data_IF_931173074353
#
_entry.id   IF_931173074353
#
_cell.length_a   1.000
_cell.length_b   1.000
_cell.length_c   1.000
_cell.angle_alpha   90.00
_cell.angle_beta   90.00
_cell.angle_gamma   90.00
#
_symmetry.space_group_name_H-M   'P 1'
#
loop_
_entity.id
_entity.type
_entity.pdbx_description
1 polymer ?
#
# COMPACT_ATOMS: atom_id res chain seq x y z
N UNK A 1 18.45 19.84 -2.99
CA UNK A 1 18.83 21.25 -3.85
C UNK A 1 17.26 21.18 -4.47
N UNK A 2 16.55 22.40 -4.15
CA UNK A 2 15.04 21.71 -4.79
C UNK A 2 15.22 21.54 -6.24
N UNK A 3 14.65 21.31 -6.95
CA UNK A 3 14.65 21.20 -8.16
C UNK A 3 13.34 22.15 -8.83
N UNK A 4 14.07 22.72 -9.85
CA UNK A 4 13.02 23.66 -10.43
C UNK A 4 11.50 22.70 -11.19
N UNK A 5 10.44 22.89 -10.71
CA UNK A 5 9.36 22.75 -10.93
C UNK A 5 8.17 23.38 -11.98
N UNK A 6 8.34 23.51 -12.87
CA UNK A 6 7.10 24.21 -13.54
C UNK A 6 6.07 23.70 -14.43
N UNK A 7 4.87 23.97 -14.66
CA UNK A 7 3.58 23.43 -14.90
C UNK A 7 3.63 24.53 -16.47
N UNK A 8 3.85 23.95 -17.97
CA UNK A 8 3.33 24.89 -18.64
C UNK A 8 2.00 24.08 -19.52
N UNK A 9 1.23 25.37 -20.06
CA UNK A 9 -0.13 24.77 -21.24
C UNK A 9 0.74 25.72 -22.24
N UNK A 10 -0.18 24.68 -23.82
CA UNK A 10 0.60 25.29 -25.02
C UNK A 10 -0.25 25.20 -25.92
N UNK A 11 -1.41 25.61 -26.95
CA UNK A 11 -2.24 25.35 -27.96
C UNK A 11 -1.82 24.51 -28.73
N UNK A 12 -1.93 23.18 -29.24
CA UNK A 12 -1.91 22.60 -30.79
C UNK A 12 -2.18 23.33 -31.81
N UNK A 13 -1.63 24.25 -32.22
CA UNK A 13 -1.77 24.76 -33.81
C UNK A 13 -2.00 24.24 -35.16
N UNK A 14 -1.48 23.16 -35.35
CA UNK A 14 -1.92 21.80 -36.15
C UNK A 14 -2.84 21.11 -36.04
N UNK A 15 -3.94 20.98 -35.58
CA UNK A 15 -5.21 20.90 -35.20
C UNK A 15 -6.11 21.42 -34.59
N UNK A 16 -7.55 21.42 -35.13
CA UNK A 16 -8.84 22.08 -34.99
C UNK A 16 -10.03 20.72 -35.34
N UNK A 17 -10.38 20.87 -34.11
CA UNK A 17 -11.58 20.18 -34.18
C UNK A 17 -12.73 20.79 -35.34
N UNK A 18 -14.32 19.76 -35.26
CA UNK A 18 -15.25 20.49 -36.44
C UNK A 18 -15.48 21.91 -35.69
N UNK A 19 -15.74 22.57 -34.34
CA UNK A 19 -15.87 23.75 -34.03
C UNK A 19 -15.12 24.78 -34.70
N UNK A 20 -13.74 24.52 -34.97
CA UNK A 20 -12.78 25.40 -34.95
C UNK A 20 -12.10 25.79 -33.96
N UNK A 21 -11.93 24.96 -33.10
CA UNK A 21 -11.38 24.56 -31.50
C UNK A 21 -9.82 23.74 -31.52
N UNK A 22 -8.69 24.27 -31.09
CA UNK A 22 -7.92 23.83 -30.76
C UNK A 22 -7.11 23.00 -29.60
N UNK A 23 -7.01 22.01 -29.09
CA UNK A 23 -6.91 21.35 -27.56
C UNK A 23 -5.85 21.96 -26.90
N UNK A 24 -5.64 22.23 -26.02
CA UNK A 24 -4.59 22.96 -24.99
C UNK A 24 -3.89 21.71 -24.55
N UNK A 25 -2.46 21.45 -24.54
CA UNK A 25 -1.50 20.39 -24.44
C UNK A 25 -0.92 21.11 -23.04
N UNK A 26 -0.69 19.90 -22.41
CA UNK A 26 0.20 19.85 -21.13
C UNK A 26 2.19 19.62 -20.84
N UNK A 27 2.61 20.16 -20.80
CA UNK A 27 4.17 20.16 -20.58
C UNK A 27 4.54 20.34 -18.85
N UNK A 28 5.47 19.57 -18.72
CA UNK A 28 5.65 19.74 -17.01
C UNK A 28 7.44 19.55 -17.54
N UNK A 29 7.88 20.68 -16.44
CA UNK A 29 9.60 20.60 -16.35
C UNK A 29 9.86 20.34 -14.63
N UNK A 30 10.81 19.70 -14.91
CA UNK A 30 11.98 19.38 -13.29
C UNK A 30 12.97 18.97 -13.57
N UNK A 31 13.95 20.02 -12.73
CA UNK A 31 15.26 19.92 -13.31
C UNK A 31 15.79 20.00 -14.53
N UNK A 32 15.28 21.08 -14.99
CA UNK A 32 15.72 21.37 -16.48
C UNK A 32 15.67 20.46 -17.61
N UNK A 33 14.64 19.23 -17.47
CA UNK A 33 14.03 18.06 -18.16
C UNK A 33 12.99 18.80 -18.54
N UNK A 34 12.05 18.15 -19.28
CA UNK A 34 11.08 18.27 -20.21
C UNK A 34 9.70 17.20 -20.31
N UNK A 35 9.23 16.89 -20.25
CA UNK A 35 8.20 15.85 -20.49
C UNK A 35 6.40 16.40 -21.08
N UNK A 36 6.23 16.03 -22.09
CA UNK A 36 5.06 16.80 -22.80
C UNK A 36 4.04 15.80 -22.13
N UNK A 37 2.51 16.07 -21.19
CA UNK A 37 1.98 15.17 -20.29
C UNK A 37 0.79 15.10 -21.58
N UNK A 38 0.70 15.26 -22.72
CA UNK A 38 -0.33 15.25 -23.66
C UNK A 38 -1.44 16.17 -23.78
N UNK A 39 -2.68 16.07 -24.12
CA UNK A 39 -3.99 16.75 -24.35
C UNK A 39 -4.78 16.87 -22.96
N UNK A 40 -5.18 18.32 -22.31
CA UNK A 40 -6.01 18.58 -21.16
C UNK A 40 -7.09 17.90 -21.38
N UNK A 41 -7.86 17.78 -22.78
CA UNK A 41 -8.70 17.20 -23.05
C UNK A 41 -9.58 18.77 -23.26
N UNK A 42 -8.70 20.08 -22.90
CA UNK A 42 -9.84 21.75 -23.06
C UNK A 42 -9.57 21.43 -24.66
N UNK A 43 -10.44 22.61 -25.43
CA UNK A 43 -10.65 22.89 -26.51
C UNK A 43 -10.72 24.07 -26.74
N UNK A 44 -10.27 25.50 -27.37
CA UNK A 44 -10.40 26.46 -27.52
C UNK A 44 -10.43 27.31 -28.50
N UNK A 45 -10.86 28.52 -28.52
CA UNK A 45 -10.22 28.83 -30.48
C UNK A 45 -8.87 29.56 -30.36
N UNK A 46 -8.14 29.67 -31.14
CA UNK A 46 -6.80 29.93 -31.14
C UNK A 46 -6.71 31.60 -31.16
N UNK A 47 -7.95 32.53 -31.50
CA UNK A 47 -7.82 33.71 -31.46
C UNK A 47 -7.92 34.57 -30.05
N UNK A 48 -8.63 33.77 -29.01
CA UNK A 48 -8.82 33.73 -27.53
C UNK A 48 -7.88 33.74 -26.91
N UNK A 49 -6.16 32.48 -27.24
CA UNK A 49 -5.88 32.05 -26.45
C UNK A 49 -3.74 32.87 -26.54
N UNK A 50 -3.73 32.97 -25.61
CA UNK A 50 -2.63 34.39 -25.06
C UNK A 50 -1.24 33.24 -24.70
N UNK A 51 -0.22 33.26 -25.35
CA UNK A 51 1.00 32.55 -25.73
C UNK A 51 1.79 32.67 -24.59
N UNK A 52 1.95 34.34 -24.23
CA UNK A 52 2.73 34.81 -23.54
C UNK A 52 1.83 34.27 -21.79
N UNK A 53 0.65 34.25 -21.44
CA UNK A 53 0.17 33.46 -20.15
C UNK A 53 -0.27 32.14 -20.05
N UNK A 54 -0.35 31.56 -21.31
CA UNK A 54 -0.68 30.38 -21.77
C UNK A 54 -2.13 30.12 -20.82
N UNK A 55 -3.33 31.02 -21.37
CA UNK A 55 -4.15 31.71 -20.54
C UNK A 55 -5.38 31.76 -21.76
N UNK A 56 -6.57 31.87 -21.57
CA UNK A 56 -7.58 32.63 -22.50
C UNK A 56 -7.89 33.84 -22.49
N UNK A 57 -7.74 34.66 -23.22
CA UNK A 57 -8.21 35.99 -23.02
C UNK A 57 -9.30 36.17 -22.75
N UNK A 58 -9.43 37.64 -22.26
CA UNK A 58 -11.02 38.01 -21.38
C UNK A 58 -11.50 37.36 -20.25
N UNK A 59 -12.90 38.14 -20.12
CA UNK A 59 -13.13 37.83 -19.00
C UNK A 59 -14.61 37.12 -19.00
N UNK A 60 -14.77 36.29 -19.97
CA UNK A 60 -16.30 36.17 -20.76
C UNK A 60 -16.10 34.49 -19.80
N UNK A 61 -17.97 34.24 -19.20
CA UNK A 61 -17.67 32.90 -18.72
C UNK A 61 -16.68 31.43 -18.91
N UNK A 62 -17.26 31.55 -20.41
CA UNK A 62 -15.75 30.34 -21.06
C UNK A 62 -14.83 30.87 -20.54
N UNK A 63 -14.06 31.74 -20.80
CA UNK A 63 -12.38 32.38 -20.37
C UNK A 63 -12.25 31.73 -18.94
N UNK A 64 -13.37 32.23 -17.53
CA UNK A 64 -12.85 31.83 -16.62
C UNK A 64 -12.94 30.73 -16.16
N UNK A 65 -13.85 29.84 -17.00
CA UNK A 65 -14.19 28.40 -16.87
C UNK A 65 -12.73 27.40 -16.88
N UNK A 66 -12.52 27.99 -18.23
CA UNK A 66 -11.85 27.22 -18.50
C UNK A 66 -9.95 27.35 -18.34
N UNK A 67 -9.65 28.74 -17.66
CA UNK A 67 -8.69 29.56 -16.87
C UNK A 67 -8.33 28.59 -15.33
N UNK A 68 -10.02 28.41 -14.99
CA UNK A 68 -9.93 27.54 -13.97
C UNK A 68 -9.61 26.14 -13.86
N UNK A 69 -10.14 25.60 -14.80
CA UNK A 69 -9.73 24.48 -15.09
C UNK A 69 -8.28 23.79 -15.45
N UNK A 70 -7.59 24.92 -16.27
CA UNK A 70 -5.93 24.74 -16.12
C UNK A 70 -5.55 25.03 -14.85
N UNK A 71 -6.06 25.89 -13.54
CA UNK A 71 -5.38 26.00 -12.66
C UNK A 71 -5.32 25.31 -11.59
N UNK A 72 -6.51 24.40 -11.92
CA UNK A 72 -7.20 22.83 -11.21
C UNK A 72 -5.58 21.74 -11.57
N UNK A 73 -5.72 22.08 -12.87
CA UNK A 73 -5.04 21.42 -13.31
C UNK A 73 -2.84 21.22 -12.70
N UNK A 74 -3.10 22.74 -12.46
CA UNK A 74 -1.49 23.20 -12.36
C UNK A 74 -1.58 22.45 -10.73
N UNK A 75 -2.32 23.03 -10.16
CA UNK A 75 -2.82 23.13 -8.52
C UNK A 75 -2.48 21.42 -8.56
N UNK A 76 -2.84 20.48 -8.70
CA UNK A 76 -3.07 19.28 -9.08
C UNK A 76 -1.61 18.64 -8.80
N UNK A 77 -0.76 19.16 -9.90
CA UNK A 77 0.76 19.07 -10.11
C UNK A 77 1.45 19.26 -8.88
N UNK A 78 1.23 20.48 -8.83
CA UNK A 78 2.23 20.79 -7.42
C UNK A 78 2.15 20.32 -6.69
N UNK A 79 0.75 20.24 -5.90
CA UNK A 79 0.39 18.96 -4.88
C UNK A 79 1.39 17.46 -5.00
N UNK A 80 1.06 17.06 -6.62
CA UNK A 80 2.15 16.25 -6.52
C UNK A 80 3.94 16.25 -6.16
N UNK A 81 3.99 16.71 -6.75
CA UNK A 81 5.27 17.37 -6.91
C UNK A 81 5.88 17.68 -5.36
N UNK A 82 5.45 18.65 -4.33
CA UNK A 82 5.47 18.69 -2.80
C UNK A 82 5.31 17.44 -2.28
N UNK A 83 4.56 16.48 -2.61
CA UNK A 83 4.76 15.39 -1.94
C UNK A 83 5.96 14.43 -2.34
N UNK A 84 6.28 14.62 -3.40
CA UNK A 84 7.49 13.57 -3.53
C UNK A 84 8.99 14.29 -3.42
N UNK A 85 9.43 15.66 -3.28
CA UNK A 85 9.91 16.86 -3.62
C UNK A 85 11.26 16.51 -2.57
N UNK A 86 11.13 15.71 -1.81
CA UNK A 86 12.23 15.07 -0.91
C UNK A 86 12.64 13.75 -1.10
N UNK A 87 11.62 12.77 -2.16
CA UNK A 87 11.91 11.33 -2.76
C UNK A 87 13.09 11.48 -3.22
N UNK A 88 13.96 10.93 -3.56
CA UNK A 88 15.21 10.15 -4.66
C UNK A 88 14.72 9.85 -5.74
N UNK A 89 13.56 9.15 -5.36
CA UNK A 89 12.50 8.74 -6.82
C UNK A 89 12.05 9.80 -8.07
N UNK A 90 11.70 11.20 -7.04
CA UNK A 90 11.15 12.02 -8.24
C UNK A 90 12.01 11.95 -9.46
N UNK A 91 10.99 11.84 -10.11
CA UNK A 91 11.29 12.00 -12.11
C UNK A 91 9.84 12.50 -12.67
N UNK A 92 10.10 13.14 -13.64
CA UNK A 92 8.58 13.34 -14.43
C UNK A 92 8.31 12.25 -14.98
N UNK A 93 8.56 11.06 -15.15
CA UNK A 93 7.79 9.61 -15.11
C UNK A 93 7.03 9.50 -13.90
N UNK A 94 7.39 9.61 -12.90
CA UNK A 94 7.10 9.34 -11.62
C UNK A 94 5.85 10.34 -11.43
N UNK A 95 6.06 11.90 -11.31
CA UNK A 95 4.86 12.65 -11.50
C UNK A 95 4.07 12.40 -12.78
N UNK A 96 3.94 11.51 -14.14
CA UNK A 96 3.55 11.86 -14.73
C UNK A 96 2.22 10.47 -14.45
N UNK A 97 3.30 9.02 -14.14
CA UNK A 97 2.54 8.03 -13.36
C UNK A 97 1.58 8.17 -12.40
N UNK A 98 1.58 8.99 -11.60
CA UNK A 98 0.55 9.78 -10.18
C UNK A 98 -0.10 10.93 -10.88
N UNK A 99 -0.07 11.77 -11.34
CA UNK A 99 -0.70 12.53 -12.40
C UNK A 99 -1.99 11.74 -13.50
N UNK A 100 -1.84 10.73 -13.99
CA UNK A 100 -2.92 10.20 -14.74
C UNK A 100 -3.36 8.89 -14.36
N UNK A 101 -2.75 8.53 -13.17
CA UNK A 101 -3.42 7.05 -12.63
C UNK A 101 -3.08 6.33 -13.87
N UNK A 102 -1.94 6.34 -14.34
CA UNK A 102 -1.77 5.05 -15.88
C UNK A 102 -1.04 4.05 -15.04
N UNK A 103 -0.33 4.03 -14.24
CA UNK A 103 0.05 2.76 -13.13
C UNK A 103 -1.16 1.87 -12.57
N UNK A 104 -2.13 1.79 -12.94
CA UNK A 104 -3.11 0.79 -12.25
C UNK A 104 -3.07 -0.32 -13.52
N UNK A 105 -1.59 -1.35 -13.33
CA UNK A 105 -1.87 -2.34 -13.60
C UNK A 105 -2.86 -3.30 -12.68
N UNK A 106 -3.24 -2.40 -11.58
CA UNK A 106 -4.69 -3.10 -10.56
C UNK A 106 -5.83 -1.53 -9.88
N UNK A 107 -6.88 -2.17 -10.48
CA UNK A 107 -7.68 -1.28 -10.19
C UNK A 107 -8.35 -1.66 -9.00
N UNK A 108 -8.41 -2.82 -8.39
CA UNK A 108 -8.75 -3.37 -6.92
C UNK A 108 -7.49 -3.69 -5.88
N UNK A 109 -7.43 -3.90 -4.35
CA UNK A 109 -6.80 -4.22 -4.33
C UNK A 109 -6.31 -5.89 -3.88
N UNK A 110 -6.95 -6.72 -3.88
CA UNK A 110 -7.09 -8.34 -4.05
C UNK A 110 -5.98 -8.56 -5.21
N UNK A 111 -6.09 -8.01 -6.16
CA UNK A 111 -5.10 -8.41 -7.24
C UNK A 111 -3.74 -8.07 -6.78
N UNK A 112 -3.43 -6.63 -6.47
CA UNK A 112 -1.99 -6.41 -5.97
C UNK A 112 -1.93 -7.24 -4.43
N UNK A 113 -3.10 -7.49 -3.63
CA UNK A 113 -2.54 -8.92 -2.32
C UNK A 113 -2.48 -9.69 -3.26
N UNK A 114 -2.41 -10.31 -4.17
CA UNK A 114 -2.12 -11.74 -4.94
C UNK A 114 -0.91 -11.28 -5.41
N UNK A 115 -0.56 -10.15 -6.47
CA UNK A 115 0.63 -10.29 -6.78
C UNK A 115 1.98 -9.88 -5.78
N UNK A 116 1.35 -9.71 -4.56
CA UNK A 116 2.69 -9.65 -3.16
C UNK A 116 2.66 -11.43 -3.38
N UNK A 117 1.36 -11.68 -3.14
CA UNK A 117 1.78 -13.16 -2.76
C UNK A 117 2.66 -14.38 -3.32
N UNK A 118 2.49 -13.59 -4.95
CA UNK A 118 3.57 -14.33 -6.26
C UNK A 118 5.02 -14.04 -5.89
N UNK A 119 4.98 -12.82 -5.37
CA UNK A 119 6.93 -11.82 -5.30
C UNK A 119 7.46 -12.76 -3.93
N UNK A 120 6.24 -13.04 -2.86
CA UNK A 120 6.74 -13.88 -1.50
C UNK A 120 7.23 -15.10 -2.07
N UNK A 121 6.31 -15.54 -3.07
CA UNK A 121 6.64 -17.34 -3.05
C UNK A 121 7.84 -17.31 -3.55
N UNK A 122 8.30 -16.43 -5.09
CA UNK A 122 9.65 -16.64 -5.39
C UNK A 122 10.41 -16.44 -4.27
N UNK A 123 10.52 -15.87 -3.37
CA UNK A 123 11.44 -15.81 -2.22
C UNK A 123 11.18 -16.91 -0.96
N UNK A 124 10.55 -17.65 -1.57
CA UNK A 124 10.59 -18.86 0.16
C UNK A 124 11.67 -19.72 -0.15
N UNK A 125 12.27 -20.47 0.48
CA UNK A 125 13.37 -20.77 0.81
C UNK A 125 14.77 -20.02 0.45
N UNK A 126 14.62 -18.72 0.60
CA UNK A 126 15.75 -18.04 -0.21
C UNK A 126 16.29 -17.23 1.09
N UNK A 127 14.98 -16.28 1.40
CA UNK A 127 15.15 -15.21 2.86
C UNK A 127 13.74 -15.00 3.14
N UNK A 128 13.07 -15.87 2.59
CA UNK A 128 11.67 -15.84 3.47
C UNK A 128 11.10 -17.32 3.88
N UNK A 129 11.01 -17.59 5.12
CA UNK A 129 10.17 -19.08 5.32
C UNK A 129 8.72 -19.35 4.86
N UNK A 130 8.31 -20.92 4.56
CA UNK A 130 7.47 -21.16 4.35
C UNK A 130 6.40 -20.89 4.87
N UNK A 131 6.40 -20.39 6.14
CA UNK A 131 5.05 -19.99 7.66
C UNK A 131 4.86 -18.52 7.04
N UNK A 132 6.08 -17.94 6.55
CA UNK A 132 5.32 -16.65 6.06
C UNK A 132 4.18 -16.48 5.28
N UNK A 133 4.89 -16.94 4.06
CA UNK A 133 3.98 -17.19 2.95
C UNK A 133 2.44 -17.85 3.23
N UNK A 134 2.55 -18.87 4.40
CA UNK A 134 1.75 -19.39 4.46
C UNK A 134 0.20 -18.20 5.14
N UNK A 135 1.03 -17.37 6.62
CA UNK A 135 0.50 -16.35 7.61
C UNK A 135 -0.05 -14.92 5.95
N UNK A 136 0.70 -14.72 4.88
CA UNK A 136 -0.27 -13.84 4.29
C UNK A 136 -1.35 -14.94 3.37
N UNK A 137 -1.02 -15.65 2.63
CA UNK A 137 -2.70 -16.65 2.16
C UNK A 137 -3.88 -16.14 3.16
N UNK A 138 -3.52 -16.53 4.54
CA UNK A 138 -4.42 -16.79 5.21
C UNK A 138 -5.30 -15.30 6.00
N UNK A 139 -4.81 -14.64 5.49
CA UNK A 139 -4.86 -12.68 5.72
C UNK A 139 -5.57 -12.50 4.16
N UNK A 140 -4.98 -13.06 3.01
CA UNK A 140 -5.64 -12.72 2.02
C UNK A 140 -7.07 -13.53 2.08
N UNK A 141 -7.47 -14.62 2.41
CA UNK A 141 -8.33 -14.96 2.74
C UNK A 141 -9.19 -14.40 3.71
N UNK A 142 -9.20 -14.16 4.87
CA UNK A 142 -9.99 -13.48 5.78
C UNK A 142 -10.32 -12.05 5.20
N UNK A 143 -9.41 -11.49 4.80
CA UNK A 143 -9.34 -9.71 4.09
C UNK A 143 -10.88 -10.07 2.54
N UNK A 144 -10.59 -11.17 2.30
CA UNK A 144 -11.70 -11.43 1.37
C UNK A 144 -13.07 -12.16 1.86
N UNK A 145 -13.11 -12.53 3.11
CA UNK A 145 -14.42 -13.02 3.79
C UNK A 145 -14.79 -11.99 4.23
N UNK A 146 -13.98 -11.04 5.23
CA UNK A 146 -14.68 -9.47 5.65
C UNK A 146 -15.34 -8.92 4.14
N UNK A 147 -15.23 -8.48 3.35
CA UNK A 147 -15.12 -7.93 2.10
C UNK A 147 -16.22 -8.14 1.49
N UNK A 148 -16.48 -9.43 1.46
CA UNK A 148 -18.39 -10.06 1.36
C UNK A 148 -19.38 -10.08 2.94
N UNK A 149 -18.42 -10.41 4.10
CA UNK A 149 -19.39 -9.57 5.04
C UNK A 149 -20.10 -8.34 5.25
N UNK A 150 -18.80 -7.80 5.21
CA UNK A 150 -19.44 -6.23 5.58
C UNK A 150 -20.12 -5.21 4.13
N UNK A 151 -19.66 -5.66 2.91
CA UNK A 151 -19.45 -5.04 1.42
C UNK A 151 -19.87 -5.50 0.81
N UNK A 152 -20.31 -6.62 0.46
CA UNK A 152 -21.41 -7.49 -0.18
C UNK A 152 -20.76 -7.63 -1.47
N UNK A 153 -19.46 -7.17 -1.42
CA UNK A 153 -18.58 -7.43 -2.58
C UNK A 153 -16.89 -8.38 -2.92
N UNK A 154 -16.73 -8.57 -4.08
CA UNK A 154 -15.84 -10.03 -3.83
C UNK A 154 -14.45 -9.30 -3.79
N UNK A 155 -14.14 -7.69 -3.81
CA UNK A 155 -13.26 -6.53 -3.99
C UNK A 155 -13.09 -5.53 -3.90
N UNK A 156 -12.23 -4.64 -3.85
CA UNK A 156 -12.53 -3.24 -3.39
C UNK A 156 -11.64 -2.38 -4.13
N UNK A 157 -11.94 -1.24 -4.56
CA UNK A 157 -11.21 -0.17 -5.73
C UNK A 157 -9.99 -0.33 -4.37
N UNK A 158 -8.82 0.21 -4.73
CA UNK A 158 -7.70 0.93 -4.25
C UNK A 158 -8.08 2.00 -3.77
N UNK A 159 -8.69 3.44 -4.34
CA UNK A 159 -8.92 4.50 -4.26
C UNK A 159 -10.07 4.32 -2.82
N UNK A 160 -10.79 3.00 -2.57
CA UNK A 160 -12.00 3.10 -1.71
C UNK A 160 -11.47 2.64 -0.48
N UNK A 161 -10.18 2.01 -0.12
CA UNK A 161 -9.60 1.59 0.54
C UNK A 161 -8.80 2.77 1.21
N UNK A 162 -9.79 3.22 2.26
CA UNK A 162 -9.58 3.67 3.35
C UNK A 162 -9.13 3.45 4.74
N UNK A 163 -8.66 4.85 5.90
CA UNK A 163 -9.03 3.90 7.04
C UNK A 163 -9.88 3.46 8.11
N UNK A 164 -10.86 3.72 7.06
CA UNK A 164 -12.30 3.34 7.69
C UNK A 164 -12.14 1.63 7.76
N UNK A 165 -12.13 1.47 6.37
CA UNK A 165 -11.51 -0.30 5.78
C UNK A 165 -11.03 -0.89 6.45
N UNK A 166 -10.19 -0.43 7.42
CA UNK A 166 -9.05 -0.68 8.39
C UNK A 166 -9.29 -1.14 9.49
N UNK A 167 -10.29 -0.59 10.14
CA UNK A 167 -10.71 0.03 11.58
C UNK A 167 -12.10 -1.06 11.24
N UNK A 168 -13.33 -1.21 10.05
CA UNK A 168 -13.76 -2.63 10.07
C UNK A 168 -13.63 -3.80 9.99
N UNK A 169 -12.28 -3.91 8.90
CA UNK A 169 -11.42 -5.08 9.57
C UNK A 169 -11.36 -5.52 10.52
N UNK A 170 -10.84 -4.78 10.90
CA UNK A 170 -10.06 -4.95 12.78
C UNK A 170 -11.36 -5.41 13.64
N UNK A 171 -12.36 -5.00 13.16
CA UNK A 171 -13.47 -4.95 14.08
C UNK A 171 -14.06 -6.53 13.78
N UNK A 172 -14.21 -6.85 12.44
CA UNK A 172 -14.22 -7.96 12.04
C UNK A 172 -13.77 -9.12 12.32
N UNK A 173 -12.36 -9.08 12.43
CA UNK A 173 -11.23 -9.74 12.97
C UNK A 173 -11.53 -10.13 14.50
N UNK A 174 -12.07 -9.57 15.48
CA UNK A 174 -12.25 -9.68 16.55
C UNK A 174 -13.63 -10.22 16.84
N UNK A 175 -14.49 -9.49 16.41
CA UNK A 175 -15.95 -9.80 16.52
C UNK A 175 -16.54 -11.35 15.68
N UNK A 176 -16.24 -11.19 14.49
CA UNK A 176 -17.16 -12.45 13.71
C UNK A 176 -15.95 -13.24 13.48
N UNK A 177 -15.12 -12.75 13.26
CA UNK A 177 -13.94 -14.27 12.45
C UNK A 177 -13.29 -14.55 14.33
N UNK A 178 -13.39 -13.96 15.30
CA UNK A 178 -13.35 -14.92 16.82
C UNK A 178 -11.90 -15.13 16.95
N UNK A 179 -11.62 -13.74 16.72
CA UNK A 179 -9.47 -13.96 16.35
C UNK A 179 -9.76 -13.03 18.33
N UNK A 180 -8.91 -13.85 19.16
CA UNK A 180 -7.76 -12.91 20.28
C UNK A 180 -7.58 -11.42 19.82
N UNK A 181 -7.51 -10.89 20.91
CA UNK A 181 -7.51 -9.18 20.20
C UNK A 181 -5.85 -9.06 19.87
N UNK A 182 -5.24 -9.61 20.49
CA UNK A 182 -3.25 -9.06 19.82
C UNK A 182 -3.36 -10.19 18.91
N UNK A 183 -4.42 -11.52 18.47
CA UNK A 183 -4.16 -12.13 16.95
C UNK A 183 -4.78 -11.30 15.92
N UNK A 184 -5.76 -10.18 16.15
CA UNK A 184 -6.48 -9.53 15.29
C UNK A 184 -5.62 -8.71 15.21
N UNK A 185 -5.37 -7.74 15.72
CA UNK A 185 -4.09 -6.38 16.00
C UNK A 185 -2.81 -6.89 15.36
N UNK A 186 -2.57 -8.31 15.29
CA UNK A 186 -1.46 -8.82 14.35
C UNK A 186 -1.42 -9.31 12.75
N UNK A 187 -2.88 -9.31 12.59
CA UNK A 187 -3.28 -9.48 11.27
C UNK A 187 -3.27 -8.24 10.65
N UNK A 188 -4.14 -7.15 11.44
CA UNK A 188 -3.89 -5.58 10.98
C UNK A 188 -2.62 -5.43 10.82
N UNK A 189 -1.59 -5.31 11.55
CA UNK A 189 -0.39 -4.85 11.11
C UNK A 189 0.36 -5.27 9.97
N UNK A 190 -0.05 -6.78 9.81
CA UNK A 190 0.34 -7.71 8.72
C UNK A 190 -0.41 -7.13 7.63
N UNK A 191 -1.54 -6.61 7.52
CA UNK A 191 -2.24 -6.03 6.35
C UNK A 191 -1.33 -4.62 5.49
N UNK A 192 -1.07 -4.17 6.65
CA UNK A 192 0.30 -2.82 6.41
C UNK A 192 1.44 -3.21 5.44
N UNK A 193 1.47 -3.99 6.07
CA UNK A 193 3.06 -4.73 4.67
C UNK A 193 2.68 -4.55 3.40
N UNK A 194 1.06 -5.29 3.43
CA UNK A 194 0.59 -5.13 1.88
C UNK A 194 0.37 -3.89 1.73
N UNK A 195 -0.01 -2.88 2.29
CA UNK A 195 -0.39 -1.57 1.71
C UNK A 195 1.15 -0.71 1.73
N UNK A 196 1.70 -1.07 2.32
CA UNK A 196 3.31 -0.62 2.25
C UNK A 196 3.92 -0.96 0.68
N UNK A 197 3.80 -2.39 0.49
CA UNK A 197 4.19 -2.23 -0.98
C UNK A 197 3.72 -2.07 -2.18
N UNK A 198 2.19 -2.16 -1.96
CA UNK A 198 1.48 -1.25 -2.74
C UNK A 198 1.67 -0.01 -2.90
N UNK A 199 1.75 0.95 -1.52
CA UNK A 199 2.09 2.34 -2.02
C UNK A 199 3.59 2.00 -2.70
N UNK A 200 4.70 1.69 -2.22
CA UNK A 200 6.06 1.75 -3.52
C UNK A 200 6.07 1.20 -4.54
N UNK A 201 4.91 0.49 -5.23
CA UNK A 201 5.23 0.38 -6.04
C UNK A 201 4.01 1.30 -7.19
N UNK A 202 3.27 2.26 -6.38
CA UNK A 202 2.54 3.61 -6.71
C UNK A 202 1.12 2.65 -7.25
N UNK A 203 0.73 1.73 -6.80
CA UNK A 203 -0.47 1.02 -7.07
C UNK A 203 -1.80 1.90 -5.61
N UNK A 204 -1.05 2.23 -4.74
CA UNK A 204 -1.72 2.74 -3.76
C UNK A 204 -1.04 4.16 -3.26
N UNK A 205 -2.11 5.48 -3.73
CA UNK A 205 -1.48 6.19 -3.98
C UNK A 205 -1.58 6.97 -2.37
N UNK A 206 -2.61 6.93 -1.72
CA UNK A 206 -2.60 7.30 0.05
C UNK A 206 -2.44 6.44 1.01
N UNK A 207 -1.98 6.63 2.45
CA UNK A 207 -2.11 5.87 3.45
C UNK A 207 -2.91 5.48 4.16
N UNK A 208 -3.56 4.48 4.04
CA UNK A 208 -5.12 4.02 4.95
C UNK A 208 -4.96 3.21 6.33
N UNK A 209 -3.33 3.56 7.37
CA UNK A 209 -3.29 3.36 7.96
C UNK A 209 -3.23 4.67 8.59
N UNK A 210 -2.93 5.83 8.08
CA UNK A 210 -2.61 7.70 8.96
C UNK A 210 -3.77 7.35 10.11
N UNK A 211 -2.95 7.87 10.88
CA UNK A 211 -3.22 8.10 12.63
C UNK A 211 -3.88 6.22 13.42
N UNK A 212 -3.22 5.27 12.29
CA UNK A 212 -3.90 4.20 12.84
C UNK A 212 -2.76 3.82 14.01
N UNK A 213 -3.12 3.64 14.91
CA UNK A 213 -2.05 3.20 16.00
C UNK A 213 -2.29 1.93 16.72
N UNK A 214 -0.76 0.59 16.61
CA UNK A 214 -1.47 -0.45 17.44
C UNK A 214 -0.68 -0.84 18.53
N UNK A 215 -1.87 -0.88 19.56
CA UNK A 215 -1.61 -1.29 21.01
C UNK A 215 -2.04 -2.96 20.80
N UNK A 216 -0.83 -3.62 21.57
CA UNK A 216 -0.99 -5.12 21.96
C UNK A 216 -1.51 -4.79 23.36
N UNK A 217 -2.09 -6.14 24.14
CA UNK A 217 -2.43 -6.30 25.80
C UNK A 217 -1.09 -7.42 25.56
N UNK A 218 -0.66 -6.84 27.11
CA UNK A 218 0.46 -7.96 27.74
C UNK A 218 -0.10 -9.26 28.01
N UNK A 219 1.14 -10.11 27.43
CA UNK A 219 0.23 -11.61 27.76
C UNK A 219 1.01 -11.92 29.40
N UNK A 220 0.68 -12.40 30.06
CA UNK A 220 1.30 -12.74 31.11
C UNK A 220 1.30 -14.89 30.58
N UNK A 221 2.05 -15.59 30.58
CA UNK A 221 2.34 -16.70 30.15
C UNK A 221 2.69 -17.61 31.43
N UNK A 222 3.32 -16.97 32.35
CA UNK A 222 3.55 -17.75 33.46
C UNK A 222 5.21 -18.65 33.29
N UNK A 223 5.26 -18.95 33.87
CA UNK A 223 6.55 -20.36 34.21
C UNK A 223 6.58 -20.54 34.73
N UNK A 224 7.26 -22.16 34.58
CA UNK A 224 7.17 -23.37 36.00
C UNK A 224 8.03 -23.31 36.47
N UNK A 225 7.60 -23.54 37.70
CA UNK A 225 8.36 -23.42 38.97
C UNK A 225 9.32 -24.62 39.29
N UNK A 226 10.27 -24.59 39.99
CA UNK A 226 11.06 -25.43 40.02
C UNK A 226 10.41 -27.43 40.20
N UNK A 227 9.76 -27.01 41.50
CA UNK A 227 8.97 -28.47 41.27
C UNK A 227 8.29 -28.72 40.60
N UNK A 228 7.73 -27.95 39.61
CA UNK A 228 6.21 -28.27 38.39
C UNK A 228 7.61 -28.77 37.68
N UNK A 229 8.66 -28.97 36.97
CA UNK A 229 10.09 -29.01 36.43
C UNK A 229 10.35 -30.61 36.74
N UNK A 230 11.02 -30.66 38.14
CA UNK A 230 11.03 -31.76 38.72
C UNK A 230 9.90 -32.95 38.34
N UNK A 231 8.49 -32.38 39.01
CA UNK A 231 7.53 -33.35 38.85
C UNK A 231 7.24 -33.79 37.40
N UNK A 232 7.33 -32.94 35.95
CA UNK A 232 7.66 -33.30 34.77
C UNK A 232 8.85 -34.21 34.26
N UNK A 233 10.17 -34.17 34.88
CA UNK A 233 11.59 -34.57 34.40
C UNK A 233 11.24 -36.32 35.40
N UNK A 234 10.40 -36.56 35.83
CA UNK A 234 10.26 -37.59 37.29
C UNK A 234 8.99 -38.32 36.56
N UNK A 235 8.08 -37.64 35.76
CA UNK A 235 6.91 -38.76 35.61
C UNK A 235 7.20 -39.49 34.34
N UNK A 236 6.95 -40.72 34.59
CA UNK A 236 6.95 -41.94 34.03
C UNK A 236 5.69 -41.54 32.57
N UNK A 237 5.67 -42.16 31.73
CA UNK A 237 4.76 -41.17 30.62
C UNK A 237 4.47 -42.63 29.74
N UNK A 238 5.31 -44.06 30.14
CA UNK A 238 4.55 -45.73 29.32
C UNK A 238 4.78 -45.04 27.75
N UNK A 239 5.69 -44.20 27.14
CA UNK A 239 5.66 -44.35 25.66
C UNK A 239 6.83 -43.39 25.53
N UNK A 240 7.64 -44.38 25.05
CA UNK A 240 9.49 -43.90 24.40
C UNK A 240 9.36 -42.48 24.17
N UNK A 241 8.44 -42.46 22.71
CA UNK A 241 8.50 -40.89 22.20
C UNK A 241 8.25 -39.70 22.87
N UNK A 242 7.45 -40.03 24.26
CA UNK A 242 6.91 -38.98 24.85
C UNK A 242 8.16 -38.68 25.89
N UNK A 243 8.43 -39.59 26.36
CA UNK A 243 10.21 -39.60 26.91
C UNK A 243 11.12 -38.59 26.40
N UNK A 244 11.28 -38.93 25.38
CA UNK A 244 12.42 -38.25 24.69
C UNK A 244 11.97 -37.09 24.36
N UNK A 245 10.43 -36.43 24.09
CA UNK A 245 9.74 -35.02 23.99
C UNK A 245 10.01 -34.74 25.90
N UNK A 246 10.03 -34.82 26.42
CA UNK A 246 10.13 -34.89 27.73
C UNK A 246 11.41 -34.06 28.22
N UNK A 247 12.19 -34.81 27.74
CA UNK A 247 13.80 -34.64 28.30
C UNK A 247 14.52 -33.47 27.38
N UNK A 248 13.80 -33.03 26.20
CA UNK A 248 14.58 -32.58 24.99
C UNK A 248 13.37 -31.25 26.47
N UNK A 249 12.65 -31.27 26.42
CA UNK A 249 12.28 -30.06 27.26
C UNK A 249 12.61 -29.44 28.43
N UNK A 250 13.15 -30.51 29.41
CA UNK A 250 13.83 -30.39 30.76
C UNK A 250 15.05 -29.79 30.08
N UNK A 251 15.25 -30.38 29.25
CA UNK A 251 17.47 -29.75 28.67
C UNK A 251 17.15 -28.67 28.53
N UNK A 252 15.66 -28.41 27.68
CA UNK A 252 15.78 -27.09 26.49
C UNK A 252 15.53 -25.86 28.74
N UNK A 253 14.89 -26.30 29.11
CA UNK A 253 14.43 -25.71 30.33
C UNK A 253 16.20 -24.85 31.03
N UNK A 254 16.93 -26.22 31.46
CA UNK A 254 18.05 -25.75 31.50
C UNK A 254 18.92 -25.01 31.29
N UNK A 255 18.82 -24.91 29.73
CA UNK A 255 19.67 -24.73 28.85
C UNK A 255 19.91 -23.51 28.52
N UNK A 256 18.04 -22.85 28.43
CA UNK A 256 17.90 -21.56 27.51
C UNK A 256 18.22 -21.75 25.98
N UNK A 257 18.17 -22.70 25.54
CA UNK A 257 18.66 -23.03 24.55
C UNK A 257 17.12 -23.46 23.42
N UNK A 258 16.81 -22.80 22.22
CA UNK A 258 15.69 -23.19 21.57
C UNK A 258 15.38 -23.92 21.23
N UNK A 259 13.93 -24.57 20.61
CA UNK A 259 14.19 -25.56 19.72
C UNK A 259 14.92 -26.16 18.43
N UNK A 260 15.09 -25.02 17.66
CA UNK A 260 16.02 -25.40 17.04
C UNK A 260 17.29 -25.50 16.79
N UNK A 261 17.43 -25.03 18.04
CA UNK A 261 19.08 -25.29 18.45
C UNK A 261 18.94 -26.89 19.01
N UNK A 262 18.53 -27.35 19.86
CA UNK A 262 18.47 -28.14 20.22
C UNK A 262 18.43 -29.62 19.48
N UNK A 263 17.57 -29.19 18.08
CA UNK A 263 17.72 -30.10 17.18
C UNK A 263 18.50 -30.03 16.70
N UNK A 264 19.89 -29.24 15.93
CA UNK A 264 20.51 -29.00 15.23
C UNK A 264 21.69 -29.54 16.26
N UNK A 265 21.82 -30.02 17.59
CA UNK A 265 22.75 -30.35 18.62
C UNK A 265 23.12 -31.86 17.89
N UNK A 266 24.75 -31.42 17.52
CA UNK A 266 25.36 -33.27 17.21
C UNK A 266 25.93 -34.10 18.43
#
# INVERSE_FOLDING_TARGET
MRMNFKVSFYLRSNYENKEGKSPVMLRVFLGGEMANFGTTKIFVKKSLWSNATSRLRGRTAEALSVNAALDAISTTLYGIYRKYENDESLSLDLIRTVYFGKNREFTSFLPVFDKFLEDIKQRVGKTIGADSLQKYSVLRRHFAEFLMYKYSRKDIGLNEFTPAVVQDFHLYMSTVAGCAYNTSVKKVKTLKTITIYAQKRGFLLHDPFVNHHFHMEPVDRGFLTDEEILRVANKDLGIQRLELVRDIFIFSCFTGLAYIDVSNLT
#
